data_IF_559391942614
#
_entry.id   IF_559391942614
#
_cell.length_a   1.000
_cell.length_b   1.000
_cell.length_c   1.000
_cell.angle_alpha   90.00
_cell.angle_beta   90.00
_cell.angle_gamma   90.00
#
_symmetry.space_group_name_H-M   'P 1'
#
loop_
_entity.id
_entity.type
_entity.pdbx_description
1 polymer ?
#
# COMPACT_ATOMS: atom_id res chain seq x y z
N UNK A 1 -9.22 9.57 10.64
CA UNK A 1 -9.80 9.92 9.18
C UNK A 1 -9.76 11.44 9.41
N UNK A 2 -8.73 11.81 7.88
CA UNK A 2 -9.01 12.99 7.94
C UNK A 2 -8.28 13.25 6.40
N UNK A 3 -7.48 14.74 5.95
CA UNK A 3 -6.27 14.94 4.78
C UNK A 3 -5.66 13.47 4.86
N UNK A 4 -5.07 12.79 5.32
CA UNK A 4 -4.04 11.67 5.65
C UNK A 4 -4.67 10.87 4.79
N UNK A 5 -6.32 10.57 5.06
CA UNK A 5 -6.34 9.03 3.88
C UNK A 5 -6.58 9.71 2.62
N UNK A 6 -6.95 10.91 2.27
CA UNK A 6 -7.26 11.48 1.12
C UNK A 6 -6.32 11.59 0.27
N UNK A 7 -5.29 12.17 0.73
CA UNK A 7 -4.24 12.29 0.19
C UNK A 7 -3.19 10.94 -0.42
N UNK A 8 -3.35 9.76 0.52
CA UNK A 8 -3.24 8.72 0.41
C UNK A 8 -3.82 7.85 -0.91
N UNK A 9 -5.11 8.09 -1.14
CA UNK A 9 -6.14 7.68 -2.01
C UNK A 9 -6.13 8.38 -3.32
N UNK A 10 -5.27 9.59 -3.47
CA UNK A 10 -4.96 10.74 -4.55
C UNK A 10 -3.22 9.75 -4.80
N UNK A 11 -2.20 9.48 -4.28
CA UNK A 11 -1.03 9.22 -4.45
C UNK A 11 -1.24 7.49 -4.95
N UNK A 12 -1.72 6.63 -4.92
CA UNK A 12 -1.99 5.65 -5.14
C UNK A 12 -2.79 5.68 -6.38
N UNK A 13 -3.72 6.37 -6.58
CA UNK A 13 -4.63 6.63 -7.97
C UNK A 13 -3.67 7.44 -9.28
N UNK A 14 -2.68 8.50 -8.92
CA UNK A 14 -1.61 9.12 -9.59
C UNK A 14 -0.62 8.02 -9.94
N UNK A 15 -0.64 7.46 -8.71
CA UNK A 15 1.11 5.99 -8.94
C UNK A 15 0.36 5.46 -10.31
N UNK A 16 -0.82 4.60 -9.91
CA UNK A 16 -0.89 3.84 -10.98
C UNK A 16 -1.03 4.14 -12.05
N UNK A 17 -1.69 5.23 -12.58
CA UNK A 17 -2.28 6.21 -14.05
C UNK A 17 -0.70 6.67 -14.29
N UNK A 18 0.29 6.93 -13.43
CA UNK A 18 1.66 7.09 -14.40
C UNK A 18 2.45 5.91 -14.81
N UNK A 19 1.96 4.63 -13.66
CA UNK A 19 3.17 3.45 -13.68
C UNK A 19 2.48 2.40 -14.86
N UNK A 20 0.88 2.43 -14.70
CA UNK A 20 0.56 0.95 -15.52
C UNK A 20 0.74 1.49 -16.93
N UNK A 21 0.98 0.54 -17.79
CA UNK A 21 0.70 0.59 -19.35
C UNK A 21 -1.18 0.66 -19.65
N UNK A 22 -1.36 2.38 -20.63
CA UNK A 22 -2.35 2.30 -21.21
C UNK A 22 -3.59 1.35 -21.43
N UNK A 23 -2.76 -0.06 -21.89
CA UNK A 23 -3.74 -1.32 -22.83
C UNK A 23 -4.08 -2.12 -21.76
N UNK A 24 -3.20 -1.75 -20.47
CA UNK A 24 -3.71 -2.59 -19.12
C UNK A 24 -4.29 -2.49 -17.97
N UNK A 25 -4.39 -0.90 -18.12
CA UNK A 25 -5.19 -0.36 -16.89
C UNK A 25 -5.69 -1.10 -16.19
N UNK A 26 -7.29 -1.64 -17.03
CA UNK A 26 -8.20 -2.42 -16.44
C UNK A 26 -7.86 -3.20 -15.45
N UNK A 27 -6.38 -4.17 -15.84
CA UNK A 27 -6.13 -5.23 -14.59
C UNK A 27 -5.23 -4.36 -13.74
N UNK A 28 -4.54 -3.60 -14.09
CA UNK A 28 -3.62 -3.15 -13.14
C UNK A 28 -4.30 -2.93 -11.79
N UNK A 29 -5.99 -1.49 -12.25
CA UNK A 29 -6.38 -1.35 -11.15
C UNK A 29 -7.20 -2.22 -10.64
N UNK A 30 -7.58 -3.55 -11.22
CA UNK A 30 -8.26 -4.97 -10.23
C UNK A 30 -7.20 -5.41 -9.73
N UNK A 31 -6.01 -5.79 -9.43
CA UNK A 31 -4.56 -5.93 -8.93
C UNK A 31 -4.55 -4.90 -7.46
N UNK A 32 -4.54 -3.42 -8.02
CA UNK A 32 -4.62 -2.68 -7.01
C UNK A 32 -5.92 -2.95 -5.88
N UNK A 33 -6.99 -3.40 -6.56
CA UNK A 33 -8.04 -3.07 -5.20
C UNK A 33 -7.66 -4.97 -4.74
N UNK A 34 -7.61 -5.56 -5.34
CA UNK A 34 -7.17 -7.08 -4.87
C UNK A 34 -6.07 -7.00 -3.89
N UNK A 35 -5.02 -6.23 -3.84
CA UNK A 35 -4.06 -6.16 -2.77
C UNK A 35 -4.71 -5.50 -1.57
N UNK A 36 -5.81 -4.25 -1.99
CA UNK A 36 -6.33 -3.39 -1.00
C UNK A 36 -7.30 -4.38 0.09
N UNK A 37 -7.66 -5.30 -0.53
CA UNK A 37 -8.60 -6.14 -0.12
C UNK A 37 -8.21 -7.28 0.75
N UNK A 38 -6.82 -7.64 0.21
CA UNK A 38 -5.89 -8.29 1.26
C UNK A 38 -5.43 -8.25 2.27
N UNK A 39 -4.50 -6.70 2.11
CA UNK A 39 -4.50 -5.95 3.08
C UNK A 39 -5.46 -5.92 4.01
N UNK A 40 -6.51 -5.78 3.93
CA UNK A 40 -8.05 -5.10 5.19
C UNK A 40 -7.85 -6.70 5.94
N UNK A 41 -8.08 -7.52 4.72
CA UNK A 41 -8.30 -8.67 5.94
C UNK A 41 -6.86 -9.48 6.53
N UNK A 42 -5.75 -9.03 6.21
CA UNK A 42 -4.68 -9.58 6.76
C UNK A 42 -4.85 -8.31 8.56
N UNK A 43 -5.45 -7.25 8.44
CA UNK A 43 -5.53 -6.52 9.47
C UNK A 43 -7.15 -7.03 10.33
N UNK A 44 -7.87 -7.11 9.38
CA UNK A 44 -8.74 -7.26 10.70
C UNK A 44 -8.12 -8.90 11.30
N UNK A 45 -7.49 -9.84 10.43
CA UNK A 45 -7.02 -11.25 11.59
C UNK A 45 -6.31 -11.01 12.82
N UNK A 46 -5.49 -9.68 12.32
CA UNK A 46 -4.55 -9.38 13.31
C UNK A 46 -5.14 -8.30 13.85
N UNK A 47 -5.97 -7.40 14.08
CA UNK A 47 -7.16 -6.80 14.90
C UNK A 47 -7.57 -8.28 15.86
N UNK A 48 -8.58 -9.20 15.66
CA UNK A 48 -8.99 -9.93 16.00
C UNK A 48 -8.10 -11.36 16.73
N UNK A 49 -6.42 -11.22 16.37
CA UNK A 49 -5.61 -11.94 17.24
C UNK A 49 -5.13 -11.29 18.44
N UNK A 50 -4.94 -9.87 18.19
CA UNK A 50 -4.47 -8.62 19.33
C UNK A 50 -5.84 -8.40 20.70
N UNK A 51 -6.84 -8.29 19.92
CA UNK A 51 -8.10 -8.22 20.66
C UNK A 51 -9.14 -9.19 20.82
N UNK A 52 -8.53 -10.35 21.20
CA UNK A 52 -9.51 -11.57 21.73
C UNK A 52 -10.65 -11.59 22.79
N UNK A 53 -10.66 -10.58 23.83
CA UNK A 53 -11.17 -10.43 24.66
C UNK A 53 -11.87 -9.22 25.02
N UNK A 54 -10.94 -7.73 24.08
CA UNK A 54 -11.13 -6.76 24.14
C UNK A 54 -10.19 -5.56 24.20
N UNK A 55 -10.46 -4.18 23.99
CA UNK A 55 -9.33 -3.27 23.56
C UNK A 55 -8.87 -3.39 25.01
N UNK A 56 -7.73 -3.87 24.67
CA UNK A 56 -6.77 -3.25 26.18
C UNK A 56 -5.40 -2.40 26.05
N UNK A 57 -4.95 -1.99 27.15
CA UNK A 57 -3.57 -0.97 26.78
C UNK A 57 -2.05 -2.03 25.99
N UNK A 58 -2.16 -3.48 26.64
CA UNK A 58 -1.65 -4.38 26.13
C UNK A 58 -1.34 -4.49 24.30
N UNK A 59 -2.64 -5.16 24.09
CA UNK A 59 -2.77 -5.08 23.00
C UNK A 59 -2.64 -4.05 21.74
N UNK A 60 -3.11 -2.93 22.37
CA UNK A 60 -2.50 -1.65 21.60
C UNK A 60 -0.89 -1.53 21.23
N UNK A 61 -0.44 -2.08 21.86
CA UNK A 61 1.22 -2.03 21.84
C UNK A 61 1.77 -2.86 20.87
N UNK A 62 1.14 -3.93 21.37
CA UNK A 62 1.56 -5.07 20.36
C UNK A 62 1.31 -4.90 18.84
N UNK A 63 0.00 -3.86 18.47
CA UNK A 63 -1.16 -3.70 17.61
C UNK A 63 0.31 -2.37 16.95
N UNK A 64 0.72 -1.85 17.63
CA UNK A 64 1.43 -0.50 17.31
C UNK A 64 2.86 -0.77 16.65
N UNK A 65 3.09 -2.21 17.47
CA UNK A 65 4.85 -3.04 17.09
C UNK A 65 4.48 -3.77 15.87
N UNK A 66 3.04 -4.06 15.65
CA UNK A 66 2.59 -4.91 14.25
C UNK A 66 2.59 -4.26 13.25
N UNK A 67 2.14 -3.02 13.50
CA UNK A 67 2.01 -2.29 12.21
C UNK A 67 3.18 -1.09 11.71
N UNK A 68 3.92 -0.98 13.00
CA UNK A 68 5.64 -0.64 12.48
C UNK A 68 6.69 -1.99 11.78
N UNK A 69 6.59 -2.99 12.62
CA UNK A 69 6.90 -3.89 11.38
C UNK A 69 6.42 -4.31 9.96
N UNK A 70 5.22 -3.82 9.87
CA UNK A 70 5.00 -3.88 8.19
C UNK A 70 5.26 -2.49 7.48
N UNK A 71 5.51 -1.36 8.38
CA UNK A 71 5.89 -0.50 7.88
C UNK A 71 7.27 -0.07 7.72
N UNK A 72 8.25 -1.07 8.28
CA UNK A 72 9.41 -0.48 7.96
C UNK A 72 9.78 -1.51 7.11
N UNK A 73 8.64 -2.86 6.67
CA UNK A 73 8.95 -3.71 5.69
C UNK A 73 8.78 -3.09 4.41
N UNK A 74 7.89 -2.55 4.21
CA UNK A 74 7.33 -1.74 3.21
C UNK A 74 8.08 -0.57 2.69
N UNK A 75 8.95 0.20 3.69
CA UNK A 75 9.81 1.31 3.68
C UNK A 75 11.16 0.56 3.10
N UNK A 76 11.87 -0.67 3.55
CA UNK A 76 12.50 -1.17 2.98
C UNK A 76 12.45 -1.63 1.34
N UNK A 77 11.67 -1.85 1.44
CA UNK A 77 11.13 -2.79 -0.09
C UNK A 77 10.95 -1.73 -0.98
N UNK A 78 10.58 -0.45 -0.43
CA UNK A 78 10.40 0.74 -1.47
C UNK A 78 11.45 1.25 -2.00
N UNK A 79 12.73 1.48 -0.84
CA UNK A 79 14.07 2.05 -0.50
C UNK A 79 14.92 1.27 -1.85
N UNK A 80 14.85 -0.13 -1.86
CA UNK A 80 15.08 -1.38 -2.48
C UNK A 80 14.76 -1.33 -4.13
N UNK A 81 13.84 -1.00 -3.79
CA UNK A 81 13.07 -1.05 -5.72
C UNK A 81 13.50 -0.09 -6.66
N UNK A 82 14.83 -0.35 -6.90
CA UNK A 82 15.25 0.65 -7.97
C UNK A 82 14.51 0.64 -9.38
N UNK A 83 13.12 0.37 -9.65
CA UNK A 83 12.17 0.48 -10.62
C UNK A 83 11.61 2.17 -10.16
N UNK A 84 11.73 2.42 -9.03
CA UNK A 84 10.94 3.51 -8.62
C UNK A 84 11.90 4.91 -9.02
N UNK A 85 13.13 4.70 -8.82
CA UNK A 85 14.04 5.89 -10.11
C UNK A 85 13.36 6.33 -10.84
N UNK A 86 12.99 5.02 -11.61
CA UNK A 86 12.83 5.71 -13.21
C UNK A 86 10.94 6.20 -13.50
N UNK A 87 11.06 7.07 -13.08
CA UNK A 87 9.57 7.96 -13.32
C UNK A 87 9.56 8.56 -14.35
N UNK A 88 10.82 8.39 -14.95
CA UNK A 88 10.91 9.56 -16.49
C UNK A 88 10.20 8.32 -17.52
N UNK A 89 9.30 8.79 -18.68
CA UNK A 89 9.06 8.39 -19.66
C UNK A 89 9.80 8.29 -20.52
N UNK A 90 10.66 7.22 -20.90
CA UNK A 90 11.60 6.80 -21.83
C UNK A 90 10.67 7.36 -22.97
N UNK A 91 10.68 8.69 -23.49
CA UNK A 91 10.15 9.53 -24.52
C UNK A 91 10.24 8.02 -26.10
N UNK A 92 9.38 7.94 -26.73
CA UNK A 92 9.36 6.83 -27.67
C UNK A 92 10.20 8.06 -28.79
N UNK A 93 11.15 7.45 -28.94
CA UNK A 93 11.94 8.24 -30.65
C UNK A 93 11.31 8.17 -31.73
N UNK A 94 10.58 8.74 -31.79
CA UNK A 94 10.03 8.25 -33.75
C UNK A 94 10.88 8.79 -34.18
N UNK A 95 11.29 7.86 -34.87
CA UNK A 95 12.58 7.30 -36.32
C UNK A 95 11.29 7.87 -37.33
#
# INVERSE_FOLDING_TARGET
MGIPQGLNGLANQNALYRQADPARMGSAVGLLRTFMYLGAMVASASDAAVFPHGADTGGLHDLALFMLAGATLLLAVTLLDRSLRSLAPSTPRKA
#
